data_IF_285757032295
#
_entry.id   IF_285757032295
#
_cell.length_a   1.000
_cell.length_b   1.000
_cell.length_c   1.000
_cell.angle_alpha   90.00
_cell.angle_beta   90.00
_cell.angle_gamma   90.00
#
_symmetry.space_group_name_H-M   'P 1'
#
loop_
_entity.id
_entity.type
_entity.pdbx_description
1 polymer ?
#
# COMPACT_ATOMS: atom_id res chain seq x y z
N UNK A 1 30.34 6.08 -7.74
CA UNK A 1 30.38 5.87 -6.50
C UNK A 1 29.18 5.23 -6.46
N UNK A 2 29.05 3.49 -6.40
CA UNK A 2 28.44 2.50 -6.89
C UNK A 2 27.48 2.69 -5.59
N UNK A 3 26.32 3.24 -5.17
CA UNK A 3 25.74 2.72 -3.95
C UNK A 3 25.26 2.05 -4.28
N UNK A 4 25.23 1.29 -2.85
CA UNK A 4 24.49 -0.64 -2.67
C UNK A 4 23.19 0.01 -1.88
N UNK A 5 22.34 -1.10 -2.94
CA UNK A 5 21.22 -0.98 -2.68
C UNK A 5 20.73 -1.38 -1.46
N UNK A 6 21.36 -1.71 -0.61
CA UNK A 6 21.10 -2.15 1.18
C UNK A 6 21.20 -1.04 2.06
N UNK A 7 21.73 0.04 2.14
CA UNK A 7 22.34 1.18 2.13
C UNK A 7 21.10 2.55 1.63
N UNK A 8 20.04 1.89 0.95
CA UNK A 8 19.19 2.76 0.76
C UNK A 8 18.09 3.27 1.40
N UNK A 9 17.46 4.05 2.18
CA UNK A 9 16.60 4.20 2.88
C UNK A 9 15.26 5.31 1.66
N UNK A 10 14.23 4.56 1.26
CA UNK A 10 13.27 5.42 0.49
C UNK A 10 12.15 6.14 1.90
N UNK A 11 12.11 7.28 2.07
CA UNK A 11 10.73 7.58 2.37
C UNK A 11 9.83 8.57 1.65
N UNK A 12 8.85 9.05 2.09
CA UNK A 12 8.16 9.89 1.43
C UNK A 12 7.92 10.99 2.53
N UNK A 13 7.38 11.96 2.23
CA UNK A 13 6.84 13.25 2.72
C UNK A 13 6.48 14.88 1.99
N UNK A 14 5.57 15.13 2.03
CA UNK A 14 5.03 16.47 1.16
C UNK A 14 5.01 16.26 -0.01
N UNK A 15 4.39 14.87 -0.82
CA UNK A 15 4.53 14.47 -1.92
C UNK A 15 5.39 14.48 -2.72
N UNK A 16 6.41 14.23 -2.11
CA UNK A 16 8.10 13.39 -2.63
C UNK A 16 8.22 12.04 -1.71
N UNK A 17 9.40 11.72 -3.42
CA UNK A 17 9.91 10.70 -2.78
C UNK A 17 11.27 10.97 -2.82
N UNK A 18 12.27 10.41 -1.35
CA UNK A 18 13.24 10.68 -1.07
C UNK A 18 13.78 9.30 -1.20
N UNK A 19 15.55 9.14 -1.58
CA UNK A 19 16.36 8.08 -1.35
C UNK A 19 17.39 8.54 -0.42
N UNK A 20 17.81 8.31 0.39
CA UNK A 20 18.82 8.76 1.42
C UNK A 20 19.81 7.64 1.73
N UNK A 21 20.80 7.69 1.93
CA UNK A 21 21.70 6.85 2.30
C UNK A 21 21.78 7.03 3.61
N UNK A 22 21.54 5.72 4.21
CA UNK A 22 21.60 5.10 5.37
C UNK A 22 22.71 5.53 6.46
N UNK A 23 23.87 5.67 5.97
CA UNK A 23 25.07 5.38 6.59
C UNK A 23 25.20 7.07 6.95
N UNK A 24 25.30 8.11 6.12
CA UNK A 24 25.46 9.11 6.61
C UNK A 24 24.37 10.33 6.45
N UNK A 25 22.80 9.73 6.05
CA UNK A 25 21.76 10.61 5.57
C UNK A 25 21.62 11.61 4.32
N UNK A 26 22.90 11.16 3.55
CA UNK A 26 23.13 12.23 2.40
C UNK A 26 21.76 11.65 1.38
N UNK A 27 21.57 12.69 0.70
CA UNK A 27 20.28 12.50 -0.19
C UNK A 27 21.03 11.76 -1.38
N UNK A 28 20.45 10.87 -1.90
CA UNK A 28 20.96 10.69 -3.47
C UNK A 28 20.10 10.83 -5.04
N UNK A 29 19.01 10.31 -4.26
CA UNK A 29 17.80 11.06 -5.20
C UNK A 29 16.46 10.87 -4.54
N UNK A 30 15.90 12.29 -5.29
CA UNK A 30 14.63 12.90 -5.17
C UNK A 30 13.91 12.65 -6.18
N UNK A 31 12.56 12.50 -5.91
CA UNK A 31 11.30 11.97 -7.44
C UNK A 31 10.23 12.85 -6.87
N UNK A 32 9.66 13.58 -8.07
CA UNK A 32 8.63 14.92 -7.38
C UNK A 32 7.08 14.02 -8.42
N UNK A 33 6.29 13.34 -7.71
CA UNK A 33 5.37 13.00 -8.51
C UNK A 33 4.52 13.94 -9.34
N UNK A 34 4.88 14.27 -10.73
CA UNK A 34 3.99 15.35 -11.08
C UNK A 34 2.52 14.91 -11.80
N UNK A 35 1.36 15.70 -11.15
CA UNK A 35 0.37 15.27 -11.66
C UNK A 35 -0.48 14.36 -10.48
N UNK A 36 0.28 13.98 -9.63
CA UNK A 36 -0.62 13.47 -8.13
C UNK A 36 -0.56 14.52 -6.95
N UNK A 37 -1.51 14.66 -6.57
CA UNK A 37 -1.76 15.75 -5.16
C UNK A 37 -0.97 15.01 -4.07
N UNK A 38 -0.76 15.93 -3.10
CA UNK A 38 0.12 15.40 -2.29
C UNK A 38 -0.71 14.46 -1.26
N UNK A 39 -0.78 13.37 -0.28
CA UNK A 39 -1.46 12.73 0.54
C UNK A 39 -0.17 11.60 1.12
N UNK A 40 -0.97 10.43 1.90
CA UNK A 40 -0.10 9.73 2.41
C UNK A 40 0.43 8.75 1.31
N UNK A 41 1.30 8.22 1.26
CA UNK A 41 2.17 7.51 0.42
C UNK A 41 2.52 5.81 1.34
N UNK A 42 2.11 5.17 0.61
CA UNK A 42 2.25 3.61 0.70
C UNK A 42 3.63 3.79 0.51
N UNK A 43 4.70 2.78 0.78
CA UNK A 43 5.69 2.77 0.62
C UNK A 43 6.53 0.87 0.29
N UNK A 44 6.99 0.67 -0.95
CA UNK A 44 7.17 -0.68 -0.75
C UNK A 44 8.23 -0.94 -1.70
N UNK A 45 9.40 -1.14 -1.52
CA UNK A 45 11.04 -1.42 -1.74
C UNK A 45 11.24 -2.86 -2.18
N UNK A 46 11.40 -3.21 -3.63
CA UNK A 46 11.90 -4.67 -3.87
C UNK A 46 13.24 -4.54 -4.65
N UNK A 47 14.09 -5.42 -5.35
CA UNK A 47 15.23 -5.36 -5.73
C UNK A 47 15.89 -4.32 -6.92
N UNK A 48 14.91 -3.61 -7.55
CA UNK A 48 15.03 -2.88 -8.40
C UNK A 48 14.19 -2.21 -8.47
N UNK A 49 13.17 -1.86 -7.94
CA UNK A 49 11.72 -0.92 -7.70
C UNK A 49 11.57 -0.36 -6.52
N UNK A 50 10.98 0.75 -6.38
CA UNK A 50 10.37 1.56 -5.56
C UNK A 50 8.38 1.75 -5.80
N UNK A 51 7.95 1.09 -5.23
CA UNK A 51 6.11 1.14 -5.46
C UNK A 51 6.12 2.50 -4.47
N UNK A 52 4.69 3.31 -5.11
CA UNK A 52 4.03 3.90 -4.59
C UNK A 52 2.85 4.26 -4.07
N UNK A 53 2.28 3.86 -3.23
CA UNK A 53 0.28 3.59 -3.69
C UNK A 53 0.11 5.29 -2.89
N UNK A 54 -0.53 6.59 -3.82
CA UNK A 54 -0.49 7.47 -3.17
C UNK A 54 -1.93 8.06 -3.88
N UNK A 55 -2.64 8.91 -3.14
CA UNK A 55 -3.83 9.69 -3.98
C UNK A 55 -4.54 8.56 -5.18
N UNK A 56 -5.13 7.40 -5.04
CA UNK A 56 -5.55 6.72 -6.27
C UNK A 56 -4.64 6.24 -7.78
N UNK A 57 -3.26 6.62 -7.24
CA UNK A 57 -2.01 6.05 -7.71
C UNK A 57 -1.56 5.08 -7.33
N UNK A 58 -0.82 4.23 -8.47
CA UNK A 58 0.02 3.27 -7.82
C UNK A 58 1.33 3.68 -8.78
N UNK A 59 2.85 4.10 -8.40
CA UNK A 59 3.73 4.31 -9.19
C UNK A 59 4.79 3.40 -8.88
N UNK A 60 5.41 3.34 -10.08
CA UNK A 60 6.85 2.58 -9.71
C UNK A 60 8.43 3.51 -10.22
N UNK A 61 8.70 3.91 -9.75
CA UNK A 61 9.87 3.99 -9.72
C UNK A 61 11.43 3.44 -9.92
N UNK A 62 12.21 3.44 -10.45
CA UNK A 62 13.81 2.68 -10.43
C UNK A 62 14.28 2.91 -9.37
N UNK A 63 14.66 2.27 -8.61
CA UNK A 63 15.77 1.83 -7.19
C UNK A 63 16.80 3.33 -6.96
N UNK A 64 17.60 2.70 -8.15
CA UNK A 64 18.86 3.03 -8.39
C UNK A 64 18.51 5.10 -8.70
N UNK A 65 18.02 5.57 -9.51
CA UNK A 65 18.00 6.77 -9.68
C UNK A 65 16.67 7.41 -9.68
N UNK A 66 15.37 6.69 -9.04
CA UNK A 66 14.12 7.40 -8.77
C UNK A 66 13.22 7.58 -10.07
N UNK A 67 13.92 7.71 -11.31
CA UNK A 67 13.00 7.95 -12.44
C UNK A 67 11.60 6.80 -12.14
N UNK A 68 10.60 7.85 -13.09
CA UNK A 68 9.03 6.82 -12.79
C UNK A 68 9.64 5.89 -14.46
N UNK A 69 9.64 4.79 -13.94
CA UNK A 69 9.46 3.09 -14.81
C UNK A 69 7.91 3.55 -15.29
N UNK A 70 6.64 3.16 -14.93
CA UNK A 70 5.37 3.50 -14.97
C UNK A 70 4.56 3.72 -14.07
N UNK A 71 3.32 3.94 -13.88
CA UNK A 71 2.24 4.70 -13.45
C UNK A 71 0.72 4.54 -13.58
N UNK A 72 -0.20 3.92 -12.88
CA UNK A 72 -1.25 3.40 -12.74
C UNK A 72 -2.58 4.31 -12.38
N UNK A 73 -3.54 4.49 -12.94
CA UNK A 73 -4.41 5.82 -11.77
C UNK A 73 -5.28 5.13 -11.20
N UNK A 74 -4.99 3.62 -11.36
CA UNK A 74 -6.25 2.29 -10.21
C UNK A 74 -7.61 2.91 -10.95
N UNK A 75 -7.84 3.14 -11.80
CA UNK A 75 -9.29 3.33 -12.67
C UNK A 75 -10.47 2.52 -11.95
N UNK A 76 -11.11 3.53 -11.23
CA UNK A 76 -12.72 2.57 -10.26
C UNK A 76 -11.86 2.00 -9.05
N UNK A 77 -10.60 2.40 -8.44
CA UNK A 77 -10.41 1.94 -6.95
C UNK A 77 -10.84 3.21 -6.31
N UNK A 78 -11.00 4.21 -6.63
CA UNK A 78 -11.16 5.18 -5.81
C UNK A 78 -9.74 6.65 -5.66
N UNK A 79 -10.14 7.58 -5.66
CA UNK A 79 -9.22 8.65 -5.51
C UNK A 79 -8.90 9.06 -3.47
N UNK A 80 -8.43 7.56 -3.22
CA UNK A 80 -8.06 7.38 -1.58
C UNK A 80 -6.75 6.73 -1.34
N UNK A 81 -6.26 6.77 0.16
CA UNK A 81 -5.19 6.28 0.62
C UNK A 81 -5.02 4.62 -0.36
N UNK A 82 -3.97 3.91 -0.63
CA UNK A 82 -3.84 3.17 -1.40
C UNK A 82 -2.90 2.00 -0.40
N UNK A 83 -3.26 1.15 0.22
CA UNK A 83 -2.56 -0.25 0.64
C UNK A 83 -1.96 -1.10 -0.64
N UNK A 84 -0.72 -1.70 -0.19
CA UNK A 84 -0.08 -2.00 -1.31
C UNK A 84 0.69 -3.22 -0.72
N UNK A 85 1.46 -4.30 -1.46
CA UNK A 85 1.79 -5.13 -0.81
C UNK A 85 2.80 -6.10 -2.40
N UNK A 86 3.99 -6.58 -2.67
CA UNK A 86 4.55 -6.85 -3.57
C UNK A 86 4.71 -8.12 -3.02
N UNK A 87 4.44 -9.71 -4.14
CA UNK A 87 4.56 -10.76 -3.79
C UNK A 87 4.99 -11.94 -4.85
N UNK A 88 5.83 -12.79 -5.34
CA UNK A 88 5.63 -13.53 -6.41
C UNK A 88 4.70 -14.95 -5.86
N UNK A 89 3.98 -15.32 -6.88
CA UNK A 89 3.10 -16.74 -6.62
C UNK A 89 4.22 -18.19 -6.42
N UNK A 90 3.84 -18.78 -6.28
CA UNK A 90 5.02 -20.20 -6.22
C UNK A 90 4.75 -20.65 -7.91
N UNK A 91 5.73 -21.34 -7.92
CA UNK A 91 5.23 -22.47 -9.70
C UNK A 91 3.98 -23.04 -9.54
N UNK A 92 2.82 -22.99 -10.42
CA UNK A 92 1.81 -23.80 -10.52
C UNK A 92 2.85 -25.51 -10.84
N UNK A 93 1.83 -26.37 -10.08
CA UNK A 93 2.83 -27.31 -10.07
C UNK A 93 2.00 -27.81 -11.67
N UNK A 94 3.56 -28.16 -12.33
CA UNK A 94 3.29 -29.24 -13.46
C UNK A 94 4.25 -28.08 -14.40
N UNK A 95 4.27 -26.80 -14.13
CA UNK A 95 5.01 -25.28 -15.08
C UNK A 95 6.46 -25.61 -14.86
N UNK A 96 7.49 -25.79 -15.85
CA UNK A 96 9.07 -25.69 -15.47
C UNK A 96 9.61 -24.28 -15.48
N UNK A 97 9.84 -24.29 -14.50
CA UNK A 97 11.06 -22.77 -14.08
C UNK A 97 10.97 -21.25 -15.46
N UNK A 98 9.77 -21.08 -15.67
CA UNK A 98 9.52 -19.40 -15.86
C UNK A 98 9.97 -18.66 -15.29
N UNK A 99 10.47 -17.79 -15.53
CA UNK A 99 10.92 -16.14 -14.59
C UNK A 99 9.32 -15.91 -14.56
N UNK A 100 9.30 -16.05 -13.10
CA UNK A 100 7.83 -15.82 -12.45
C UNK A 100 7.80 -13.94 -11.92
N UNK A 101 6.64 -13.72 -12.45
CA UNK A 101 6.16 -11.98 -12.67
C UNK A 101 5.89 -12.05 -11.15
N UNK A 102 6.50 -11.04 -10.45
CA UNK A 102 5.88 -10.55 -8.89
C UNK A 102 4.57 -9.83 -9.19
N UNK A 103 3.92 -10.01 -8.73
CA UNK A 103 2.32 -9.27 -8.54
C UNK A 103 1.98 -8.30 -7.20
N UNK A 104 1.84 -7.31 -8.19
CA UNK A 104 1.79 -5.93 -7.22
C UNK A 104 0.19 -6.18 -6.20
N UNK A 105 0.04 -5.93 -5.68
CA UNK A 105 -1.68 -6.31 -4.59
C UNK A 105 -1.70 -5.19 -4.46
N UNK A 106 -2.94 -4.17 -4.64
CA UNK A 106 -3.25 -2.90 -4.09
C UNK A 106 -4.79 -2.94 -3.50
N UNK A 107 -4.81 -2.69 -2.54
CA UNK A 107 -6.50 -1.94 -1.99
C UNK A 107 -6.74 -0.80 -1.94
N UNK A 108 -7.99 -0.39 -2.17
CA UNK A 108 -8.73 1.15 -1.83
C UNK A 108 -9.78 1.03 -1.92
N UNK A 109 -10.55 1.97 -1.05
CA UNK A 109 -12.19 2.18 -1.50
C UNK A 109 -12.63 1.02 -1.77
N UNK A 110 -12.80 -0.59 -0.58
CA UNK A 110 -13.35 -1.29 -0.42
C UNK A 110 -13.36 -2.38 -1.67
N UNK A 111 -12.00 -1.82 -2.51
CA UNK A 111 -12.08 -2.85 -3.67
C UNK A 111 -10.11 -3.16 -3.17
N UNK A 112 -9.75 -4.67 -3.84
CA UNK A 112 -8.68 -5.05 -4.46
C UNK A 112 -8.18 -5.26 -5.64
N UNK A 113 -7.24 -5.15 -5.96
CA UNK A 113 -6.73 -5.48 -7.58
C UNK A 113 -5.33 -6.32 -6.99
N UNK A 114 -5.20 -6.71 -8.20
CA UNK A 114 -3.66 -7.30 -8.47
C UNK A 114 -3.03 -6.87 -9.92
N UNK A 115 -2.01 -6.45 -10.07
CA UNK A 115 -1.15 -5.63 -10.94
C UNK A 115 0.03 -6.25 -11.35
N UNK A 116 1.09 -6.41 -12.51
CA UNK A 116 1.92 -7.00 -13.48
C UNK A 116 3.13 -5.81 -12.50
N UNK A 117 4.17 -6.63 -12.09
CA UNK A 117 5.25 -5.73 -11.57
C UNK A 117 6.04 -4.58 -12.43
N UNK A 118 5.95 -5.55 -13.81
CA UNK A 118 6.61 -5.00 -14.83
C UNK A 118 6.31 -3.68 -16.11
N UNK A 119 4.96 -3.67 -15.82
CA UNK A 119 4.41 -2.86 -16.38
C UNK A 119 2.86 -1.93 -15.84
N UNK A 120 2.69 -2.15 -14.48
CA UNK A 120 1.18 -1.68 -13.67
C UNK A 120 -0.01 -2.22 -14.47
N UNK A 121 -0.27 -3.14 -15.08
CA UNK A 121 -1.61 -3.91 -15.71
C UNK A 121 -2.01 -4.67 -15.01
N UNK A 122 -3.29 -4.30 -15.08
CA UNK A 122 -4.08 -4.73 -13.59
C UNK A 122 -4.71 -6.21 -14.56
N UNK A 123 -4.48 -7.18 -13.64
CA UNK A 123 -4.60 -8.70 -13.85
C UNK A 123 -5.97 -8.93 -13.74
N UNK A 124 -6.64 -8.57 -12.56
CA UNK A 124 -7.98 -8.95 -11.68
C UNK A 124 -8.10 -7.56 -10.49
N UNK A 125 -9.97 -7.41 -10.49
CA UNK A 125 -9.95 -6.81 -9.95
C UNK A 125 -11.49 -7.40 -8.70
N UNK A 126 -11.08 -7.24 -7.42
CA UNK A 126 -11.96 -7.88 -6.67
C UNK A 126 -12.86 -6.56 -5.71
N UNK A 127 -14.17 -6.74 -5.70
CA UNK A 127 -14.45 -6.11 -4.90
C UNK A 127 -15.26 -5.84 -3.92
N UNK A 128 -14.46 -6.59 -2.85
CA UNK A 128 -14.53 -7.65 -1.99
C UNK A 128 -16.27 -7.39 -0.79
N UNK A 129 -16.44 -7.59 -1.20
CA UNK A 129 -18.73 -8.10 -1.69
C UNK A 129 -19.10 -7.68 0.05
N UNK A 130 -19.89 -6.38 0.44
CA UNK A 130 -20.25 -6.30 1.87
C UNK A 130 -19.18 -5.92 2.47
N UNK A 131 -18.19 -5.64 2.03
CA UNK A 131 -16.68 -4.79 3.17
C UNK A 131 -17.15 -3.30 3.47
N UNK A 132 -17.54 -2.64 2.37
CA UNK A 132 -18.13 -1.45 2.40
C UNK A 132 -17.06 -0.02 1.49
N UNK A 133 -16.92 1.00 2.11
CA UNK A 133 -15.35 1.47 0.85
C UNK A 133 -14.29 1.92 1.70
N UNK A 134 -14.12 1.45 2.79
CA UNK A 134 -13.20 2.32 3.67
C UNK A 134 -12.48 1.27 3.32
N UNK A 135 -10.58 1.92 3.90
CA UNK A 135 -9.45 1.53 2.95
C UNK A 135 -9.25 -0.05 3.80
N UNK A 136 -9.18 -0.79 2.49
CA UNK A 136 -8.60 -2.14 3.50
C UNK A 136 -7.29 -2.42 3.76
N UNK A 137 -7.04 -3.25 4.78
CA UNK A 137 -5.77 -3.43 5.06
C UNK A 137 -5.48 -5.24 4.22
N UNK A 138 -3.89 -5.31 4.08
CA UNK A 138 -3.88 -6.32 3.31
C UNK A 138 -2.29 -6.71 4.24
N UNK A 139 -2.70 -8.22 4.27
CA UNK A 139 -1.11 -8.91 4.99
C UNK A 139 -1.27 -10.51 3.48
N UNK A 140 0.02 -10.71 3.53
CA UNK A 140 0.26 -12.20 2.93
C UNK A 140 0.28 -13.39 3.91
N UNK A 141 -0.51 -14.28 3.51
CA UNK A 141 -0.89 -15.40 4.38
C UNK A 141 -0.18 -16.88 3.79
N UNK A 142 0.13 -16.85 2.07
CA UNK A 142 0.92 -17.50 1.79
C UNK A 142 0.97 -17.31 0.61
N UNK A 143 2.28 -17.88 0.00
CA UNK A 143 2.51 -17.64 -1.34
C UNK A 143 1.99 -17.10 -2.29
N UNK A 144 0.46 -17.69 -2.53
CA UNK A 144 -0.52 -17.98 -3.31
C UNK A 144 -1.87 -17.14 -2.42
N UNK A 145 -1.74 -16.69 -1.38
CA UNK A 145 -3.23 -16.05 -0.67
C UNK A 145 -2.62 -15.15 0.07
N UNK A 146 -3.68 -13.79 0.00
CA UNK A 146 -3.32 -12.41 0.67
C UNK A 146 -4.36 -12.69 1.74
N UNK A 147 -4.58 -12.23 2.96
CA UNK A 147 -5.83 -11.98 3.24
C UNK A 147 -6.09 -10.47 3.50
N UNK A 148 -7.57 -9.94 3.42
CA UNK A 148 -7.78 -9.25 3.31
C UNK A 148 -8.99 -8.38 4.42
N UNK A 149 -8.64 -7.36 5.14
CA UNK A 149 -9.69 -6.69 5.65
C UNK A 149 -10.02 -5.05 5.56
N UNK A 150 -11.98 -5.36 5.51
CA UNK A 150 -12.31 -4.35 5.13
C UNK A 150 -13.71 -3.93 5.92
N UNK A 151 -13.66 -2.87 6.35
CA UNK A 151 -14.95 -2.81 7.42
C UNK A 151 -14.92 -3.15 8.28
N UNK A 152 -15.71 -4.52 8.46
CA UNK A 152 -15.98 -6.07 9.57
C UNK A 152 -16.39 -7.04 8.73
N UNK A 153 -15.43 -7.21 7.61
CA UNK A 153 -15.11 -8.39 7.25
C UNK A 153 -13.75 -8.78 6.99
N UNK A 154 -13.11 -10.18 7.17
CA UNK A 154 -12.41 -10.16 6.74
C UNK A 154 -12.68 -11.28 5.05
N UNK A 155 -11.02 -11.08 4.25
CA UNK A 155 -11.46 -12.28 3.13
C UNK A 155 -9.99 -12.53 3.01
N UNK A 156 -9.86 -14.35 2.75
CA UNK A 156 -8.69 -14.52 2.26
C UNK A 156 -9.28 -14.72 0.49
N UNK A 157 -7.87 -14.38 -0.36
CA UNK A 157 -7.98 -13.65 -1.71
C UNK A 157 -6.75 -14.98 -1.92
N UNK A 158 -7.07 -15.32 -3.47
CA UNK A 158 -6.09 -16.36 -4.38
C UNK A 158 -5.57 -14.91 -4.95
N UNK A 159 -4.22 -14.60 -4.73
CA UNK A 159 -3.59 -13.66 -5.58
C UNK A 159 -3.37 -13.92 -7.21
N UNK A 160 -2.94 -15.31 -8.15
CA UNK A 160 -3.41 -15.44 -9.03
C UNK A 160 -4.87 -14.34 -9.92
N UNK A 161 -5.89 -14.94 -9.59
CA UNK A 161 -6.98 -14.56 -10.06
C UNK A 161 -7.89 -13.34 -9.45
N UNK A 162 -7.20 -13.28 -8.08
CA UNK A 162 -8.31 -12.29 -7.31
C UNK A 162 -9.48 -12.93 -6.57
N UNK A 163 -10.11 -14.12 -7.13
CA UNK A 163 -11.19 -14.77 -6.42
C UNK A 163 -10.73 -14.73 -4.88
N UNK A 164 -12.23 -14.50 -3.91
CA UNK A 164 -12.33 -15.03 -2.81
C UNK A 164 -12.64 -16.23 -2.52
N UNK A 165 -11.53 -17.00 -1.29
CA UNK A 165 -11.12 -17.71 -0.91
C UNK A 165 -12.79 -18.52 -0.12
N UNK A 166 -12.40 -17.46 1.05
CA UNK A 166 -13.70 -17.11 1.88
C UNK A 166 -13.66 -15.70 2.22
N UNK A 167 -14.86 -15.32 2.93
CA UNK A 167 -14.79 -14.24 3.79
C UNK A 167 -15.81 -14.35 4.91
N UNK A 168 -15.38 -13.54 5.78
CA UNK A 168 -16.19 -13.61 7.34
C UNK A 168 -16.31 -11.86 8.02
N UNK A 169 -17.51 -11.96 8.31
CA UNK A 169 -17.90 -10.96 9.24
C UNK A 169 -17.54 -10.88 10.97
N UNK A 170 -16.67 -10.17 11.14
CA UNK A 170 -15.74 -10.04 12.87
C UNK A 170 -16.56 -9.28 13.35
N UNK A 171 -17.31 -8.38 12.83
CA UNK A 171 -17.97 -7.24 14.26
C UNK A 171 -19.43 -7.19 13.46
N UNK A 172 -20.29 -7.09 14.54
CA UNK A 172 -21.50 -6.66 14.59
C UNK A 172 -21.66 -5.25 14.75
N UNK A 173 -20.90 -4.05 15.22
CA UNK A 173 -20.98 -3.01 15.93
C UNK A 173 -21.56 -1.86 14.75
N UNK A 174 -22.58 -1.02 14.76
CA UNK A 174 -22.96 -0.57 14.15
C UNK A 174 -22.66 1.13 14.45
N UNK A 175 -21.80 1.29 15.17
CA UNK A 175 -21.16 2.55 15.13
C UNK A 175 -19.69 2.45 15.59
N UNK A 176 -18.56 3.68 14.55
CA UNK A 176 -17.47 3.66 14.98
C UNK A 176 -16.75 3.49 13.55
N UNK A 177 -15.17 4.14 13.21
CA UNK A 177 -14.68 3.99 12.07
C UNK A 177 -14.41 2.62 12.35
N UNK A 178 -14.81 1.50 11.06
CA UNK A 178 -14.49 0.46 10.75
C UNK A 178 -13.22 0.18 9.90
N UNK A 179 -11.83 0.12 10.61
CA UNK A 179 -11.11 0.01 9.89
C UNK A 179 -10.02 -1.78 10.21
N UNK A 180 -9.93 -2.49 9.56
CA UNK A 180 -9.82 -4.00 10.34
C UNK A 180 -7.89 -3.48 9.98
N UNK A 181 -7.12 -4.13 11.24
CA UNK A 181 -5.53 -4.14 11.53
C UNK A 181 -5.29 -5.84 11.85
N UNK A 182 -4.53 -6.12 11.15
CA UNK A 182 -3.94 -7.57 10.95
C UNK A 182 -2.64 -7.83 11.39
N UNK A 183 -2.38 -8.96 11.45
CA UNK A 183 -1.17 -9.07 12.34
C UNK A 183 -0.97 -11.02 12.06
N UNK A 184 0.22 -11.52 11.93
CA UNK A 184 0.35 -13.07 11.89
C UNK A 184 1.35 -13.04 12.47
N UNK A 185 2.38 -14.25 13.05
CA UNK A 185 3.50 -14.40 13.20
C UNK A 185 4.07 -14.36 12.27
N UNK A 186 4.29 -15.00 11.61
CA UNK A 186 4.82 -14.41 9.82
C UNK A 186 4.72 -13.11 9.41
N UNK A 187 3.99 -12.37 9.35
CA UNK A 187 3.81 -11.10 8.93
C UNK A 187 4.58 -10.33 9.26
N UNK A 188 4.49 -10.54 11.26
CA UNK A 188 5.37 -9.40 11.73
C UNK A 188 6.96 -10.44 11.48
N UNK A 189 7.15 -11.07 11.37
CA UNK A 189 8.40 -11.64 10.89
C UNK A 189 9.16 -10.63 9.83
N UNK A 190 7.98 -11.07 8.64
CA UNK A 190 8.53 -10.86 7.24
C UNK A 190 8.51 -8.99 7.16
N UNK A 191 7.74 -8.35 8.21
CA UNK A 191 7.90 -6.78 8.49
C UNK A 191 9.09 -6.64 8.55
N UNK A 192 9.56 -7.29 10.04
CA UNK A 192 10.59 -7.28 10.75
C UNK A 192 11.94 -7.36 9.91
N UNK A 193 12.56 -8.37 9.03
CA UNK A 193 13.47 -8.59 7.96
C UNK A 193 13.15 -7.68 6.89
N UNK A 194 12.50 -7.49 6.40
CA UNK A 194 12.32 -6.48 5.25
C UNK A 194 12.63 -4.42 6.10
N UNK A 195 13.14 -4.84 7.27
CA UNK A 195 13.25 -3.51 7.54
C UNK A 195 11.78 -2.56 7.51
N UNK A 196 10.62 -2.82 7.31
CA UNK A 196 9.70 -1.92 7.16
C UNK A 196 8.96 -1.45 7.93
N UNK A 197 8.80 -0.13 8.59
CA UNK A 197 7.84 0.10 9.57
C UNK A 197 6.23 -0.13 9.32
N UNK A 198 5.77 -0.54 10.60
CA UNK A 198 4.15 -0.68 10.26
C UNK A 198 3.41 0.53 10.15
N UNK A 199 3.53 0.28 8.46
CA UNK A 199 2.17 1.18 8.00
C UNK A 199 0.65 0.59 7.59
N UNK A 200 0.15 -0.23 8.53
CA UNK A 200 -1.31 -0.25 8.39
C UNK A 200 -1.86 0.66 8.78
N UNK A 201 -2.16 1.67 7.45
CA UNK A 201 -3.01 2.83 7.22
C UNK A 201 -4.14 3.08 7.86
N UNK A 202 -3.58 4.25 9.07
CA UNK A 202 -5.08 4.37 10.17
C UNK A 202 -5.23 6.17 9.96
N UNK A 203 -5.48 6.55 9.38
CA UNK A 203 -6.42 7.63 9.69
C UNK A 203 -4.88 9.08 9.89
N UNK A 204 -3.65 8.85 9.15
CA UNK A 204 -2.76 9.20 9.39
C UNK A 204 -2.79 10.70 8.86
N UNK A 205 -3.30 11.57 9.48
CA UNK A 205 -4.25 12.22 10.51
C UNK A 205 -5.43 12.67 10.71
N UNK A 206 -6.48 12.59 11.44
CA UNK A 206 -7.68 13.12 11.27
C UNK A 206 -7.25 14.76 11.27
N UNK A 207 -8.15 15.30 9.97
CA UNK A 207 -7.90 16.53 9.57
C UNK A 207 -7.24 17.37 10.70
N UNK A 208 -6.04 18.40 10.83
CA UNK A 208 -6.09 19.30 11.75
C UNK A 208 -6.96 20.46 11.82
N UNK A 209 -7.73 19.96 11.14
CA UNK A 209 -9.43 21.17 11.21
C UNK A 209 -10.38 20.81 12.59
N UNK A 210 -9.95 19.86 13.31
CA UNK A 210 -10.67 19.80 14.33
C UNK A 210 -9.79 20.36 15.54
N UNK A 211 -8.16 20.61 15.30
CA UNK A 211 -7.76 21.01 16.42
C UNK A 211 -7.42 22.81 15.78
N UNK A 212 -7.15 23.06 15.12
CA UNK A 212 -7.36 24.28 14.90
C UNK A 212 -9.16 25.52 14.64
N UNK A 213 -9.98 24.53 14.69
CA UNK A 213 -11.34 25.34 14.58
C UNK A 213 -11.58 25.63 16.27
N UNK A 214 -11.50 24.63 16.98
CA UNK A 214 -11.96 24.95 18.34
C UNK A 214 -10.86 25.37 18.64
N UNK A 215 -9.48 25.74 18.71
CA UNK A 215 -8.67 27.04 19.50
C UNK A 215 -8.78 28.24 18.98
N UNK A 216 -9.45 28.81 17.91
CA UNK A 216 -9.51 29.99 16.98
C UNK A 216 -10.89 30.68 17.15
N UNK A 217 -11.79 29.42 17.23
CA UNK A 217 -13.52 29.70 17.03
C UNK A 217 -14.16 29.70 18.61
N UNK A 218 -13.18 29.51 19.87
CA UNK A 218 -13.75 29.61 20.99
C UNK A 218 -13.74 31.10 21.90
N UNK A 219 -12.35 31.42 20.63
CA UNK A 219 -12.10 33.21 20.95
C UNK A 219 -12.47 34.39 20.69
N UNK A 220 -13.53 33.87 19.54
CA UNK A 220 -13.96 34.99 18.45
C UNK A 220 -15.33 34.97 18.77
N UNK A 221 -16.13 34.17 20.30
CA UNK A 221 -17.63 34.06 20.40
C UNK A 221 -17.72 34.78 21.74
N UNK A 222 -17.09 35.28 22.73
CA UNK A 222 -17.07 35.58 23.99
C UNK A 222 -15.66 37.44 23.85
N UNK A 223 -15.51 37.86 22.80
CA UNK A 223 -15.10 39.82 22.78
C UNK A 223 -16.05 40.08 21.73
#
# INVERSE_FOLDING_TARGET
MTISVENLLVCSTAGKIYALNKTDGSQIWKSDLSGIHDGVASLFVSSDKVYIGMNGFLVALNLVDGMEVWRNSLAGMGYNEVSLLVTTPNPEEGTSSGVQNAVVIVASYGKVCGLTSDSGDILWKNGLKDGGYDLPSIILDSSDTVLVGCGKKLYKINIRNGKTIWQKKISKCLFGCSYVTMATNQSSLQNSFMHAGFCNNPIAQHSIKDKEEKKYGAFLAIM
#
